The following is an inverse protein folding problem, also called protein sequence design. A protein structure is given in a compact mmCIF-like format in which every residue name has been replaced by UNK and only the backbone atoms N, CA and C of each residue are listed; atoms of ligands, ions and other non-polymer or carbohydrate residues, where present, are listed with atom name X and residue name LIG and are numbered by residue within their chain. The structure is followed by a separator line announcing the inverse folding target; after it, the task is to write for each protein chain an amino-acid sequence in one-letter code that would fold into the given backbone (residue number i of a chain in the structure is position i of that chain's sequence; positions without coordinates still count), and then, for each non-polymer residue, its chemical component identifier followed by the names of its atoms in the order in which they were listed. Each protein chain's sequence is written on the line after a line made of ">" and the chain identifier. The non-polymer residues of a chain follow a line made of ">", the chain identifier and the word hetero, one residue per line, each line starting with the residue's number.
data_IF_929737454458
#
_entry.id   IF_929737454458
#
_cell.length_a   1.000
_cell.length_b   1.000
_cell.length_c   1.000
_cell.angle_alpha   90.00
_cell.angle_beta   90.00
_cell.angle_gamma   90.00
#
_symmetry.space_group_name_H-M   'P 1'
#
loop_
_entity.id
_entity.type
_entity.pdbx_description
1 polymer ?
#
# COMPACT_ATOMS: atom_id res chain seq x y z
N UNK A 1 18.94 14.25 3.29
CA UNK A 1 17.85 15.07 2.02
C UNK A 1 16.91 13.62 2.02
N UNK A 2 15.61 14.13 2.85
CA UNK A 2 13.92 13.56 3.02
C UNK A 2 14.25 13.82 1.29
N UNK A 3 13.89 12.45 0.44
CA UNK A 3 13.53 12.16 -0.75
C UNK A 3 12.10 11.52 -0.67
N UNK A 4 11.71 12.58 -1.56
CA UNK A 4 9.84 12.19 -1.44
C UNK A 4 9.38 11.50 -2.46
N UNK A 5 8.85 10.19 -1.93
CA UNK A 5 7.95 9.95 -3.14
C UNK A 5 6.52 9.88 -3.21
N UNK A 6 5.91 9.75 -4.45
CA UNK A 6 4.92 10.56 -4.54
C UNK A 6 3.53 9.53 -3.57
N UNK A 7 3.16 10.58 -3.53
CA UNK A 7 1.49 9.59 -2.66
C UNK A 7 0.92 8.86 -3.78
N UNK A 8 0.83 9.37 -4.64
CA UNK A 8 -0.12 8.45 -5.48
C UNK A 8 0.61 7.05 -6.01
N UNK A 9 1.94 6.96 -5.67
CA UNK A 9 2.58 5.79 -6.39
C UNK A 9 2.35 4.43 -5.01
N UNK A 10 2.70 5.41 -3.83
CA UNK A 10 2.34 4.66 -2.29
C UNK A 10 0.51 4.08 -2.74
N UNK A 11 -0.24 5.08 -2.69
CA UNK A 11 -1.23 4.52 -2.81
C UNK A 11 -1.94 3.42 -3.96
N UNK A 12 -1.50 3.57 -5.19
CA UNK A 12 -1.55 2.32 -6.23
C UNK A 12 -1.05 1.23 -5.73
N UNK A 13 -0.20 1.33 -4.58
CA UNK A 13 0.98 0.28 -4.28
C UNK A 13 -0.16 -0.52 -2.94
N UNK A 14 -1.19 0.24 -2.08
CA UNK A 14 -1.90 0.10 -1.37
C UNK A 14 -3.39 -0.56 -1.84
N UNK A 15 -3.50 -0.34 -2.56
CA UNK A 15 -4.74 -0.36 -3.41
C UNK A 15 -4.93 -1.97 -4.24
N UNK A 16 -3.24 -2.29 -4.43
CA UNK A 16 -3.17 -3.29 -5.63
C UNK A 16 -3.79 -4.58 -5.34
N UNK A 17 -3.81 -4.50 -3.79
CA UNK A 17 -4.29 -5.65 -2.91
C UNK A 17 -4.16 -7.17 -3.43
N UNK A 18 -2.55 -7.15 -3.76
CA UNK A 18 -1.69 -8.76 -4.44
C UNK A 18 -1.64 -9.35 -3.26
N UNK A 19 -0.96 -10.57 -3.71
CA UNK A 19 -0.24 -11.49 -2.77
C UNK A 19 1.54 -10.67 -3.23
N UNK A 20 1.53 -9.75 -3.37
CA UNK A 20 2.67 -9.02 -3.72
C UNK A 20 3.27 -7.84 -2.42
N UNK A 21 4.78 -8.22 -1.88
CA UNK A 21 4.68 -7.39 -0.92
C UNK A 21 5.42 -6.06 -1.35
N UNK A 22 5.25 -4.88 -1.18
CA UNK A 22 5.21 -3.75 -1.33
C UNK A 22 6.68 -3.07 -0.31
N UNK A 23 7.68 -2.34 -1.20
CA UNK A 23 8.69 -1.90 -0.58
C UNK A 23 8.64 -0.70 -1.10
N UNK A 24 9.13 0.02 -0.20
CA UNK A 24 9.81 1.87 -0.15
C UNK A 24 11.30 2.35 -0.42
N UNK A 25 12.13 2.55 -1.12
CA UNK A 25 13.20 3.46 -1.24
C UNK A 25 13.67 4.24 -1.80
N UNK A 26 14.13 5.45 -1.17
CA UNK A 26 14.64 6.40 -2.07
C UNK A 26 13.64 7.19 -3.40
N UNK A 27 12.37 7.24 -2.75
CA UNK A 27 11.09 8.06 -3.38
C UNK A 27 10.72 6.89 -4.19
N UNK A 28 10.75 5.64 -4.86
CA UNK A 28 10.04 4.56 -5.51
C UNK A 28 9.87 3.37 -4.69
N UNK A 29 8.57 2.73 -5.38
CA UNK A 29 8.10 1.60 -4.36
C UNK A 29 8.16 0.61 -5.49
N UNK A 30 8.33 -0.15 -4.67
CA UNK A 30 8.97 -1.70 -5.60
C UNK A 30 7.84 -2.95 -4.99
N UNK A 31 7.04 -3.44 -5.99
CA UNK A 31 6.49 -4.37 -5.83
C UNK A 31 6.66 -5.61 -6.31
N UNK A 32 7.15 -6.50 -5.06
CA UNK A 32 7.97 -7.96 -5.31
C UNK A 32 7.24 -8.78 -4.85
N UNK A 33 6.88 -9.78 -5.47
CA UNK A 33 6.50 -10.93 -5.66
C UNK A 33 6.92 -12.07 -4.87
N UNK A 34 6.84 -13.06 -3.97
CA UNK A 34 6.79 -13.87 -2.95
C UNK A 34 7.88 -15.05 -3.39
N UNK A 35 7.89 -14.97 -4.95
CA UNK A 35 8.91 -15.96 -5.59
C UNK A 35 9.97 -15.45 -6.17
N UNK A 36 10.23 -13.91 -6.51
CA UNK A 36 11.39 -13.18 -6.30
C UNK A 36 11.89 -13.27 -5.01
N UNK A 37 11.84 -12.56 -3.78
CA UNK A 37 11.90 -12.88 -2.52
C UNK A 37 12.68 -14.10 -2.23
N UNK A 38 12.07 -15.35 -2.54
CA UNK A 38 12.72 -16.43 -2.29
C UNK A 38 13.63 -16.69 -3.46
N UNK A 39 14.13 -15.98 -4.32
CA UNK A 39 15.02 -16.30 -5.48
C UNK A 39 16.23 -15.11 -4.79
N UNK A 40 16.13 -13.99 -4.36
CA UNK A 40 17.14 -13.19 -3.59
C UNK A 40 17.85 -13.83 -2.33
N UNK A 41 17.05 -14.71 -1.43
CA UNK A 41 17.71 -15.42 -0.67
C UNK A 41 18.96 -16.47 -1.26
N UNK A 42 18.80 -17.10 -2.55
CA UNK A 42 19.72 -18.02 -2.40
C UNK A 42 20.82 -17.76 -3.76
N UNK A 43 21.13 -16.45 -3.53
CA UNK A 43 21.90 -15.87 -4.58
C UNK A 43 21.84 -16.11 -6.06
N UNK A 44 21.10 -15.53 -6.89
CA UNK A 44 19.99 -16.36 -8.19
C UNK A 44 21.13 -15.94 -9.27
N UNK A 45 21.23 -16.67 -10.08
CA UNK A 45 21.65 -16.54 -11.35
C UNK A 45 20.62 -16.36 -12.07
N UNK A 46 20.75 -14.68 -12.40
CA UNK A 46 19.80 -14.24 -13.26
C UNK A 46 19.70 -14.09 -14.42
N UNK A 47 20.73 -14.90 -15.40
CA UNK A 47 20.32 -15.33 -16.76
C UNK A 47 19.32 -16.84 -16.68
N UNK A 48 18.81 -17.44 -15.37
CA UNK A 48 18.07 -18.47 -15.78
C UNK A 48 16.39 -17.63 -15.71
N UNK A 49 16.09 -16.92 -15.44
CA UNK A 49 15.46 -15.86 -15.36
C UNK A 49 15.00 -15.17 -16.42
N UNK A 50 13.65 -15.25 -16.73
CA UNK A 50 13.12 -13.68 -17.93
C UNK A 50 13.46 -12.42 -18.07
N UNK A 51 13.72 -11.37 -18.44
CA UNK A 51 14.25 -10.86 -18.53
C UNK A 51 13.03 -9.57 -18.14
N UNK A 52 12.25 -9.67 -17.91
CA UNK A 52 11.65 -8.59 -17.22
C UNK A 52 11.50 -9.27 -15.65
N UNK A 53 11.25 -10.17 -14.96
CA UNK A 53 12.00 -10.64 -13.76
C UNK A 53 13.26 -10.14 -13.07
N UNK A 54 14.47 -10.37 -13.44
CA UNK A 54 15.76 -10.04 -13.63
C UNK A 54 15.61 -8.60 -12.44
N UNK A 55 14.85 -7.68 -13.23
CA UNK A 55 15.01 -6.47 -11.81
C UNK A 55 14.57 -6.66 -10.64
N UNK A 56 13.15 -7.02 -10.84
CA UNK A 56 12.58 -7.62 -9.47
C UNK A 56 13.32 -8.05 -8.59
N UNK A 57 13.88 -9.69 -8.86
CA UNK A 57 14.86 -10.34 -8.48
C UNK A 57 16.13 -9.91 -7.81
N UNK A 58 16.57 -8.65 -8.87
CA UNK A 58 18.08 -7.98 -7.86
C UNK A 58 17.47 -6.96 -6.87
N UNK A 59 16.07 -6.31 -7.22
CA UNK A 59 15.83 -5.54 -6.07
C UNK A 59 15.31 -6.55 -4.90
N UNK A 60 14.59 -7.83 -4.48
CA UNK A 60 14.55 -8.30 -3.67
C UNK A 60 15.94 -9.19 -2.81
N UNK A 61 16.95 -9.04 -3.77
CA UNK A 61 18.36 -9.32 -2.91
C UNK A 61 18.56 -7.96 -2.26
N UNK A 62 18.35 -6.64 -2.85
CA UNK A 62 19.10 -5.19 -1.88
C UNK A 62 17.74 -5.48 -0.70
N UNK A 63 16.74 -5.41 -0.96
CA UNK A 63 15.66 -5.68 -0.31
C UNK A 63 16.36 -6.50 0.91
N UNK A 64 16.65 -8.02 0.50
CA UNK A 64 17.09 -9.19 2.09
C UNK A 64 18.47 -8.32 2.50
N UNK A 65 19.00 -7.89 1.71
CA UNK A 65 20.61 -7.72 2.47
C UNK A 65 20.41 -6.13 2.76
N UNK A 66 19.92 -5.02 2.97
CA UNK A 66 20.13 -3.47 3.26
C UNK A 66 18.75 -3.44 4.30
N UNK A 67 18.70 -2.69 5.07
CA UNK A 67 18.24 -2.29 6.03
C UNK A 67 17.08 -0.54 5.36
N UNK A 68 17.93 -0.32 4.16
CA UNK A 68 17.34 0.57 3.68
C UNK A 68 15.77 0.86 2.93
N UNK A 69 14.53 -0.32 3.08
CA UNK A 69 13.68 -0.76 2.63
C UNK A 69 12.63 -0.59 4.12
N UNK A 70 11.86 0.36 3.31
CA UNK A 70 10.70 -0.12 4.10
C UNK A 70 9.43 -0.61 3.38
N UNK A 71 9.12 -1.61 4.28
CA UNK A 71 7.54 -2.73 3.97
C UNK A 71 6.20 -1.68 3.86
N UNK A 72 5.66 -1.68 2.83
CA UNK A 72 4.38 -0.68 2.89
C UNK A 72 3.39 -1.70 3.36
N UNK A 73 2.35 -1.50 4.68
CA UNK A 73 1.33 -2.68 4.96
C UNK A 73 0.47 -3.25 4.36
N UNK A 74 0.36 -4.63 4.85
CA UNK A 74 -0.23 -5.19 3.79
C UNK A 74 -2.16 -4.94 3.93
N UNK A 75 -2.99 -5.38 3.31
CA UNK A 75 -4.33 -5.07 3.48
C UNK A 75 -4.41 -5.69 4.65
N UNK A 76 -4.31 -6.70 6.19
CA UNK A 76 -4.38 -7.15 6.90
C UNK A 76 -4.09 -5.81 8.38
N UNK A 77 -3.11 -5.47 7.61
CA UNK A 77 -2.45 -4.19 8.62
C UNK A 77 -2.80 -2.83 8.32
N UNK A 78 -3.70 -2.36 7.37
CA UNK A 78 -4.74 -1.25 7.20
C UNK A 78 -5.84 -1.87 8.23
N UNK A 79 -6.46 -0.70 9.09
CA UNK A 79 -7.55 -0.82 9.83
C UNK A 79 -8.20 0.50 8.94
N UNK A 80 -8.91 -0.26 7.65
CA UNK A 80 -8.97 0.75 6.73
C UNK A 80 -10.58 1.74 7.41
N UNK A 81 -11.42 1.18 8.26
CA UNK A 81 -12.56 1.41 9.22
C UNK A 81 -12.20 2.46 10.05
N UNK A 82 -11.24 1.88 10.85
CA UNK A 82 -10.65 3.07 11.48
C UNK A 82 -10.48 4.36 11.30
N UNK A 83 -9.22 3.74 10.09
CA UNK A 83 -9.30 5.06 9.36
C UNK A 83 -10.21 5.88 9.20
N UNK A 84 -11.78 5.79 8.04
CA UNK A 84 -12.58 5.95 7.93
C UNK A 84 -12.93 7.02 9.19
N UNK A 85 -13.16 5.99 10.06
CA UNK A 85 -14.04 6.56 11.38
C UNK A 85 -13.22 8.18 12.19
N UNK A 86 -12.12 7.96 11.96
CA UNK A 86 -11.14 8.49 12.46
C UNK A 86 -11.06 9.99 11.54
N UNK A 87 -11.12 9.96 10.41
CA UNK A 87 -11.68 11.03 9.21
C UNK A 87 -13.18 11.62 9.65
N UNK A 88 -13.75 10.72 10.07
CA UNK A 88 -15.53 11.62 10.59
C UNK A 88 -15.21 12.45 11.52
N UNK A 89 -14.43 11.22 12.94
CA UNK A 89 -14.56 12.70 14.09
C UNK A 89 -13.62 13.77 13.66
N UNK A 90 -12.82 13.76 12.53
CA UNK A 90 -11.96 15.18 12.45
C UNK A 90 -12.88 16.26 11.74
N UNK A 91 -14.00 16.32 11.39
CA UNK A 91 -14.76 17.21 10.45
C UNK A 91 -15.55 17.98 11.90
N UNK A 92 -15.14 19.19 11.78
CA UNK A 92 -16.29 20.16 12.74
C UNK A 92 -17.51 20.37 13.03
N UNK A 93 -18.07 20.15 11.45
CA UNK A 93 -19.58 20.29 11.04
C UNK A 93 -20.61 18.94 11.65
N UNK A 94 -21.31 19.16 12.74
CA UNK A 94 -21.36 17.73 13.30
C UNK A 94 -22.28 17.43 12.78
N UNK A 95 -23.32 17.78 11.86
CA UNK A 95 -24.04 17.10 10.95
C UNK A 95 -23.61 16.35 9.96
N UNK A 96 -22.94 17.13 9.22
CA UNK A 96 -22.13 16.41 8.42
C UNK A 96 -21.10 14.72 8.89
N UNK A 97 -20.74 15.18 10.59
CA UNK A 97 -20.28 14.33 11.09
C UNK A 97 -21.20 13.10 11.43
N UNK A 98 -22.25 13.27 11.74
CA UNK A 98 -22.67 11.68 12.07
C UNK A 98 -23.77 11.10 10.89
N UNK A 99 -23.52 12.31 9.90
CA UNK A 99 -24.06 11.55 8.09
C UNK A 99 -22.84 10.34 7.97
N UNK A 100 -22.10 11.33 7.86
CA UNK A 100 -20.95 9.90 7.88
C UNK A 100 -20.78 9.14 8.01
N UNK A 101 -20.96 9.41 10.15
CA UNK A 101 -20.55 7.72 11.15
C UNK A 101 -21.71 7.29 10.35
N UNK A 102 -22.85 7.78 10.01
CA UNK A 102 -24.12 6.41 9.65
C UNK A 102 -23.44 5.91 8.63
N UNK A 103 -23.00 6.53 7.38
CA UNK A 103 -22.13 5.79 5.97
C UNK A 103 -21.65 4.75 6.30
N UNK A 104 -20.87 4.78 7.11
CA UNK A 104 -19.39 3.74 7.45
C UNK A 104 -20.32 2.81 7.79
N UNK A 105 -21.45 2.69 8.54
CA UNK A 105 -21.92 1.48 9.57
C UNK A 105 -22.52 0.40 8.37
N UNK A 106 -22.22 -0.70 8.34
CA UNK A 106 -23.04 -1.97 7.79
C UNK A 106 -22.85 -2.18 6.43
N UNK A 107 -22.92 -2.97 5.42
CA UNK A 107 -22.55 -4.07 4.02
C UNK A 107 -22.39 -1.97 3.04
N UNK A 108 -21.72 -2.49 2.56
CA UNK A 108 -21.16 -0.99 1.61
C UNK A 108 -20.74 0.08 2.11
N UNK A 109 -20.33 0.42 3.46
CA UNK A 109 -20.11 1.39 3.71
C UNK A 109 -19.04 1.91 3.46
N UNK A 110 -17.74 1.73 2.44
CA UNK A 110 -16.89 2.21 1.61
C UNK A 110 -17.94 3.41 0.48
N UNK A 111 -18.66 2.19 -0.21
CA UNK A 111 -19.28 2.97 -1.22
C UNK A 111 -20.05 4.18 -0.81
N UNK A 112 -20.93 3.40 0.34
CA UNK A 112 -21.88 4.89 0.54
C UNK A 112 -21.56 6.26 1.40
N UNK A 113 -20.01 5.70 1.93
CA UNK A 113 -19.14 6.94 2.45
C UNK A 113 -18.69 7.84 1.01
N UNK A 114 -17.49 7.19 0.17
CA UNK A 114 -17.06 7.61 -0.98
C UNK A 114 -18.13 8.58 -1.54
N UNK A 115 -19.46 8.44 -1.78
CA UNK A 115 -20.42 8.43 -2.51
C UNK A 115 -21.24 10.00 -1.76
N UNK A 116 -20.74 9.72 -0.30
CA UNK A 116 -21.26 11.06 0.07
C UNK A 116 -19.78 12.18 0.53
N UNK A 117 -18.81 11.69 0.52
CA UNK A 117 -17.80 12.58 0.59
C UNK A 117 -17.94 13.35 -1.10
N UNK A 118 -18.28 12.36 -2.38
CA UNK A 118 -18.35 13.82 -3.62
C UNK A 118 -19.56 14.24 -3.60
N UNK A 119 -20.71 14.16 -2.86
CA UNK A 119 -21.67 15.40 -2.68
C UNK A 119 -21.04 16.63 -2.07
N UNK A 120 -20.45 16.64 -0.82
CA UNK A 120 -20.19 17.99 -0.05
C UNK A 120 -18.78 18.62 -0.94
#
# INVERSE_FOLDING_TARGET
>A
MKLKVDLEDVLEALELRTRESNYKKTGEVFMIMDDELRAGEEDPDLDKFPEWQRENIKAAVDIISTDDYIRLPDDYEIDDYSIMEDFCYSIEDEELREELLYAIRGNGAFRMFKDKIYQY
#
